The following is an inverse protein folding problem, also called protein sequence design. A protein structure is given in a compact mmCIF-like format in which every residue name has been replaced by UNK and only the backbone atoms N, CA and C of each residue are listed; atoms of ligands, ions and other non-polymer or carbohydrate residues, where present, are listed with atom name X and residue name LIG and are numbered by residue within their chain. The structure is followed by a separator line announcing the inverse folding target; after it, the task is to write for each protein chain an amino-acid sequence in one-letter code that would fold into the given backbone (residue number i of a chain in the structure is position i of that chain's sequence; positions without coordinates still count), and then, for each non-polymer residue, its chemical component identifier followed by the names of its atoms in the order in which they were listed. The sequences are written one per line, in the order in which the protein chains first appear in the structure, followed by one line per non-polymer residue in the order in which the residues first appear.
data_IF_882816677971
#
_entry.id   IF_882816677971
#
_cell.length_a   1.000
_cell.length_b   1.000
_cell.length_c   1.000
_cell.angle_alpha   90.00
_cell.angle_beta   90.00
_cell.angle_gamma   90.00
#
_symmetry.space_group_name_H-M   'P 1'
#
loop_
_entity.id
_entity.type
_entity.pdbx_description
1 polymer ?
#
# COMPACT_ATOMS: atom_id res chain seq x y z
N UNK A 1 -4.56 -23.39 -10.62
CA UNK A 1 -4.44 -22.09 -10.23
C UNK A 1 -5.77 -21.71 -10.83
N UNK A 2 -6.70 -20.44 -10.84
CA UNK A 2 -7.70 -20.28 -12.03
C UNK A 2 -7.33 -19.32 -12.58
N UNK A 3 -7.92 -19.43 -13.97
CA UNK A 3 -8.14 -18.40 -14.98
C UNK A 3 -7.53 -16.62 -14.07
N UNK A 4 -8.51 -16.63 -13.87
CA UNK A 4 -8.58 -15.25 -13.16
C UNK A 4 -7.41 -14.99 -12.17
N UNK A 5 -7.03 -15.37 -11.52
CA UNK A 5 -5.79 -14.77 -10.88
C UNK A 5 -5.04 -14.58 -11.61
N UNK A 6 -4.21 -15.37 -13.04
CA UNK A 6 -3.45 -14.84 -13.90
C UNK A 6 -4.12 -13.78 -14.38
N UNK A 7 -4.92 -13.17 -15.08
CA UNK A 7 -6.04 -12.22 -15.95
C UNK A 7 -5.59 -10.95 -14.74
N UNK A 8 -5.74 -10.91 -13.53
CA UNK A 8 -5.61 -9.87 -12.22
C UNK A 8 -4.35 -9.26 -11.99
N UNK A 9 -3.44 -10.56 -12.01
CA UNK A 9 -2.05 -10.33 -12.17
C UNK A 9 -1.40 -9.11 -13.49
N UNK A 10 -2.06 -9.75 -14.43
CA UNK A 10 -1.47 -9.29 -16.10
C UNK A 10 -2.05 -7.95 -15.87
N UNK A 11 -3.45 -7.45 -15.31
CA UNK A 11 -3.42 -6.17 -15.41
C UNK A 11 -3.23 -5.14 -14.93
N UNK A 12 -2.27 -5.95 -13.83
CA UNK A 12 -1.80 -4.95 -13.01
C UNK A 12 -0.28 -5.10 -12.81
N UNK A 13 0.21 -5.18 -14.07
CA UNK A 13 1.34 -5.12 -14.03
C UNK A 13 2.50 -6.37 -14.13
N UNK A 14 1.65 -7.92 -13.63
CA UNK A 14 2.59 -9.03 -12.70
C UNK A 14 2.39 -9.44 -12.90
N UNK A 15 3.36 -11.14 -13.01
CA UNK A 15 3.12 -11.82 -13.22
C UNK A 15 3.51 -12.80 -11.87
N UNK A 16 3.33 -14.54 -12.17
CA UNK A 16 2.77 -15.22 -10.84
C UNK A 16 4.11 -15.32 -10.39
N UNK A 17 4.93 -15.33 -10.64
CA UNK A 17 6.30 -15.35 -10.31
C UNK A 17 6.86 -14.52 -9.40
N UNK A 18 6.20 -13.50 -9.62
CA UNK A 18 6.40 -12.13 -9.22
C UNK A 18 5.70 -11.93 -7.29
N UNK A 19 4.30 -12.83 -7.75
CA UNK A 19 3.53 -12.42 -6.47
C UNK A 19 5.01 -12.90 -5.49
N UNK A 20 5.78 -13.57 -5.39
CA UNK A 20 6.65 -14.01 -4.09
C UNK A 20 7.51 -12.59 -3.84
N UNK A 21 8.37 -12.30 -4.77
CA UNK A 21 9.40 -11.02 -4.72
C UNK A 21 8.36 -9.71 -3.91
N UNK A 22 6.99 -9.90 -4.28
CA UNK A 22 6.31 -9.12 -3.47
C UNK A 22 6.41 -9.23 -2.13
N UNK A 23 6.44 -10.72 -1.51
CA UNK A 23 6.25 -10.91 0.01
C UNK A 23 7.48 -10.74 0.07
N UNK A 24 8.50 -11.09 -0.46
CA UNK A 24 10.00 -10.59 -0.02
C UNK A 24 10.21 -9.53 0.34
N UNK A 25 9.73 -8.38 -0.72
CA UNK A 25 9.84 -7.10 -0.42
C UNK A 25 8.85 -6.13 0.26
N UNK A 26 8.37 -7.19 0.84
CA UNK A 26 6.85 -6.63 1.80
C UNK A 26 7.24 -7.02 3.79
N UNK A 27 7.38 -8.10 3.25
CA UNK A 27 7.51 -9.15 5.47
C UNK A 27 9.20 -9.18 5.41
N UNK A 28 9.04 -9.22 5.93
CA UNK A 28 10.40 -9.75 6.70
C UNK A 28 10.43 -11.35 6.84
N UNK A 29 9.76 -11.94 7.06
CA UNK A 29 9.29 -13.50 7.52
C UNK A 29 7.61 -13.95 7.20
N UNK A 30 7.64 -14.85 6.64
CA UNK A 30 6.37 -15.70 6.35
C UNK A 30 5.65 -15.94 7.44
N UNK A 31 6.10 -15.41 8.64
CA UNK A 31 5.48 -15.06 10.09
C UNK A 31 4.41 -13.59 10.47
N UNK A 32 5.44 -12.96 9.56
CA UNK A 32 5.02 -11.20 9.65
C UNK A 32 3.45 -11.17 7.93
N UNK A 33 4.36 -11.78 7.15
CA UNK A 33 2.64 -12.12 6.45
C UNK A 33 1.87 -12.67 6.55
N UNK A 34 1.92 -13.72 7.27
CA UNK A 34 0.86 -14.45 8.17
C UNK A 34 0.21 -13.99 9.00
N UNK A 35 0.38 -12.60 9.59
CA UNK A 35 0.10 -11.32 10.46
C UNK A 35 -1.08 -10.68 9.72
N UNK A 36 -0.27 -10.20 8.33
CA UNK A 36 -0.82 -9.19 7.41
C UNK A 36 -1.92 -9.83 7.17
N UNK A 37 -2.18 -11.06 6.29
CA UNK A 37 -3.15 -11.91 5.70
C UNK A 37 -4.18 -12.47 6.68
N UNK A 38 -3.90 -12.23 8.03
CA UNK A 38 -4.94 -13.02 9.39
C UNK A 38 -4.58 -14.63 9.05
N UNK A 39 -3.41 -15.18 8.60
CA UNK A 39 -3.97 -16.42 8.58
C UNK A 39 -2.53 -17.10 9.40
N UNK A 40 -2.41 -18.78 9.47
CA UNK A 40 -1.30 -18.83 10.16
C UNK A 40 -0.35 -19.15 8.75
N UNK A 41 1.02 -19.47 9.34
CA UNK A 41 2.26 -19.58 8.41
C UNK A 41 2.27 -20.36 7.84
N UNK A 42 1.85 -21.40 8.22
CA UNK A 42 1.86 -23.01 7.66
C UNK A 42 0.99 -22.56 6.19
N UNK A 43 0.07 -21.72 6.15
CA UNK A 43 -0.81 -21.11 4.89
C UNK A 43 -0.13 -20.60 3.45
N UNK A 44 0.58 -19.67 4.62
CA UNK A 44 1.33 -19.12 3.72
C UNK A 44 2.59 -19.53 2.92
N UNK A 45 3.44 -20.52 3.55
CA UNK A 45 4.24 -21.76 3.38
C UNK A 45 3.76 -22.45 2.02
N UNK A 46 2.20 -22.89 2.38
CA UNK A 46 1.48 -23.71 1.26
C UNK A 46 1.37 -22.84 0.22
N UNK A 47 0.83 -21.80 0.07
CA UNK A 47 0.90 -20.71 -0.84
C UNK A 47 2.40 -20.51 -1.94
N UNK A 48 3.23 -20.39 -1.10
CA UNK A 48 4.22 -20.49 -1.88
C UNK A 48 4.81 -21.49 -2.39
N UNK A 49 4.97 -22.93 -2.04
CA UNK A 49 4.77 -23.79 -2.19
C UNK A 49 4.58 -24.46 -3.46
N UNK A 50 3.09 -24.50 -3.23
CA UNK A 50 2.03 -24.50 -4.41
C UNK A 50 1.91 -23.82 -5.48
N UNK A 51 1.98 -22.27 -5.57
CA UNK A 51 2.22 -21.19 -6.22
C UNK A 51 0.55 -21.40 -6.07
N UNK A 52 -0.12 -21.27 -5.20
CA UNK A 52 -1.61 -20.97 -4.99
C UNK A 52 -2.29 -19.96 -4.19
N UNK A 53 -1.82 -18.93 -4.34
CA UNK A 53 -2.38 -17.62 -4.07
C UNK A 53 -3.51 -17.49 -3.93
N UNK A 54 -4.31 -17.25 -2.96
CA UNK A 54 -5.98 -17.33 -3.18
C UNK A 54 -5.90 -15.49 -3.53
N UNK A 55 -7.04 -15.34 -4.56
CA UNK A 55 -7.42 -13.69 -5.24
C UNK A 55 -7.37 -12.61 -3.91
N UNK A 56 -8.55 -12.51 -2.79
CA UNK A 56 -7.64 -11.90 -1.88
C UNK A 56 -6.21 -11.24 -2.04
N UNK A 57 -5.80 -12.70 -1.69
CA UNK A 57 -4.13 -12.20 -0.97
C UNK A 57 -3.59 -11.17 -2.17
N UNK A 58 -3.83 -12.04 -3.22
CA UNK A 58 -3.14 -11.13 -4.58
C UNK A 58 -3.49 -9.56 -4.60
N UNK A 59 -5.03 -9.49 -4.35
CA UNK A 59 -5.32 -8.04 -4.23
C UNK A 59 -4.66 -7.51 -3.03
N UNK A 60 -4.60 -7.32 -2.02
CA UNK A 60 -3.93 -6.78 -0.73
C UNK A 60 -2.92 -6.75 -0.94
N UNK A 61 -1.86 -7.72 -1.52
CA UNK A 61 -0.38 -7.84 -1.64
C UNK A 61 0.11 -6.71 -3.09
N UNK A 62 -1.18 -6.92 -4.01
CA UNK A 62 -0.77 -5.67 -4.84
C UNK A 62 -0.97 -3.97 -4.51
N UNK A 63 -2.46 -4.43 -3.56
CA UNK A 63 -2.68 -2.76 -2.88
C UNK A 63 -0.93 -2.26 -1.54
N UNK A 64 -0.77 -3.36 -0.90
CA UNK A 64 0.16 -3.15 -0.53
C UNK A 64 1.65 -2.27 -0.98
N UNK A 65 1.53 -3.23 -2.40
CA UNK A 65 2.78 -2.86 -3.09
C UNK A 65 2.90 -1.06 -4.08
N UNK A 66 2.04 -1.02 -4.24
CA UNK A 66 1.13 0.14 -4.57
C UNK A 66 1.26 1.64 -4.31
N UNK A 67 1.47 1.14 -2.27
CA UNK A 67 1.71 2.00 -1.17
C UNK A 67 0.69 2.49 -0.60
N UNK A 68 -0.91 1.78 -0.47
CA UNK A 68 -1.95 2.45 -0.22
C UNK A 68 -2.13 2.51 0.93
N UNK A 69 -3.24 3.09 1.93
CA UNK A 69 -2.83 3.44 3.03
C UNK A 69 -2.77 2.18 3.98
N UNK A 70 -1.52 1.89 4.20
CA UNK A 70 -1.62 0.92 5.26
C UNK A 70 -2.51 0.35 6.50
N UNK A 71 -2.72 -0.80 7.32
CA UNK A 71 -3.88 -0.85 8.29
C UNK A 71 -2.94 -0.33 9.20
N UNK A 72 -2.44 0.41 9.60
CA UNK A 72 -1.95 1.54 10.63
C UNK A 72 -2.51 2.33 11.28
N UNK A 73 -2.25 2.95 12.96
CA UNK A 73 -3.69 3.65 13.30
C UNK A 73 -3.62 4.85 13.07
N UNK A 74 -2.24 5.45 12.30
CA UNK A 74 -2.07 6.65 11.77
C UNK A 74 -3.10 6.88 10.80
N UNK A 75 -3.37 5.71 10.02
CA UNK A 75 -4.18 5.35 9.07
C UNK A 75 -5.50 5.75 8.84
N UNK A 76 -6.05 5.42 10.40
CA UNK A 76 -6.97 4.92 11.23
C UNK A 76 -8.25 6.23 10.24
N UNK A 77 -9.14 5.59 9.20
CA UNK A 77 -10.57 6.67 8.90
C UNK A 77 -9.81 7.56 7.58
N UNK A 78 -8.78 7.09 7.35
CA UNK A 78 -8.15 7.87 6.28
C UNK A 78 -8.91 6.85 5.07
N UNK A 79 -9.57 7.41 3.75
CA UNK A 79 -9.74 6.69 2.95
C UNK A 79 -10.08 7.01 1.46
N UNK A 80 -9.09 6.22 0.57
CA UNK A 80 -9.20 6.69 -0.73
C UNK A 80 -10.78 5.94 -1.81
N UNK A 81 -11.24 7.37 -2.58
CA UNK A 81 -12.68 7.36 -3.36
C UNK A 81 -11.89 7.95 -4.29
N UNK A 82 -12.18 7.13 -6.01
CA UNK A 82 -11.69 7.84 -7.12
C UNK A 82 -10.05 8.55 -6.74
N UNK A 83 -10.09 9.33 -7.04
CA UNK A 83 -8.36 10.31 -6.99
C UNK A 83 -8.04 10.99 -5.94
N UNK A 84 -9.48 10.78 -4.74
CA UNK A 84 -9.50 11.86 -3.76
C UNK A 84 -8.76 11.19 -2.55
N UNK A 85 -7.97 11.53 -1.85
CA UNK A 85 -7.79 11.02 -0.30
C UNK A 85 -8.65 11.54 0.66
N UNK A 86 -9.62 11.12 1.71
CA UNK A 86 -10.41 11.73 2.64
C UNK A 86 -9.58 11.04 3.89
N UNK A 87 -9.43 12.18 4.49
CA UNK A 87 -9.17 12.34 5.87
C UNK A 87 -10.70 12.46 7.19
N UNK A 88 -10.02 11.52 8.27
CA UNK A 88 -11.40 11.11 9.57
C UNK A 88 -12.18 12.06 9.52
N UNK A 89 -11.73 13.51 9.53
CA UNK A 89 -12.72 14.27 9.52
C UNK A 89 -13.70 15.15 8.16
N UNK A 90 -13.17 13.89 7.47
CA UNK A 90 -13.93 14.11 6.02
C UNK A 90 -13.40 15.03 4.86
N UNK A 91 -12.29 15.45 4.96
CA UNK A 91 -11.79 16.58 4.16
C UNK A 91 -11.36 15.82 3.15
N UNK A 92 -11.42 16.11 1.71
CA UNK A 92 -10.84 15.52 0.38
C UNK A 92 -9.46 16.31 -0.10
N UNK A 93 -8.83 15.42 -0.50
CA UNK A 93 -7.14 15.61 -0.49
C UNK A 93 -6.87 15.67 -2.11
N UNK A 94 -6.71 16.16 -3.16
CA UNK A 94 -6.54 15.60 -4.34
C UNK A 94 -4.78 15.24 -4.37
N UNK A 95 -4.60 14.57 -5.43
CA UNK A 95 -2.95 14.55 -5.33
C UNK A 95 -2.22 15.74 -5.75
N UNK A 96 -2.88 16.59 -6.24
CA UNK A 96 -2.45 18.53 -6.42
C UNK A 96 -2.26 18.83 -5.30
N UNK A 97 -3.67 18.78 -4.32
CA UNK A 97 -3.43 19.16 -2.82
C UNK A 97 -2.09 18.65 -1.71
N UNK A 98 -2.12 16.93 -1.97
CA UNK A 98 -1.04 16.95 -1.41
C UNK A 98 0.76 16.85 -1.86
N UNK A 99 0.88 17.50 -3.34
CA UNK A 99 1.66 17.65 -3.82
C UNK A 99 2.50 19.22 -2.87
N UNK A 100 1.32 20.15 -3.12
CA UNK A 100 1.36 21.41 -2.67
C UNK A 100 1.19 21.49 -0.92
N UNK A 101 1.44 20.62 -0.31
CA UNK A 101 1.81 19.89 1.42
C UNK A 101 3.64 20.08 1.16
N UNK A 102 4.41 19.79 0.50
CA UNK A 102 5.94 20.28 0.81
C UNK A 102 6.69 21.37 1.09
N UNK A 103 5.86 22.15 2.12
CA UNK A 103 6.15 23.78 2.38
C UNK A 103 6.90 23.53 3.45
N UNK A 104 7.95 23.58 3.78
CA UNK A 104 9.25 24.12 4.38
C UNK A 104 8.79 25.39 4.94
N UNK A 105 9.01 24.83 6.41
CA UNK A 105 8.59 26.08 7.46
C UNK A 105 9.99 25.97 8.01
N UNK A 106 10.67 27.48 7.59
CA UNK A 106 12.15 27.91 8.51
C UNK A 106 11.36 29.28 9.64
N UNK A 107 12.31 28.77 10.83
CA UNK A 107 11.71 30.04 11.94
C UNK A 107 13.08 30.77 11.61
N UNK A 108 12.56 31.95 11.54
CA UNK A 108 13.53 32.88 11.73
C UNK A 108 13.25 34.30 12.69
N UNK A 109 13.87 34.75 13.34
CA UNK A 109 13.55 35.74 14.88
C UNK A 109 12.35 35.69 15.23
N UNK A 110 11.24 36.15 14.32
CA UNK A 110 10.23 36.55 14.53
C UNK A 110 8.88 36.04 13.83
N UNK A 111 9.42 35.66 12.05
CA UNK A 111 8.65 35.68 11.16
C UNK A 111 8.43 33.78 10.54
N UNK A 112 7.07 33.56 10.57
CA UNK A 112 6.87 32.02 10.14
C UNK A 112 7.19 32.41 8.06
N UNK A 113 7.77 32.02 7.88
CA UNK A 113 8.16 31.90 6.26
C UNK A 113 7.56 30.58 5.92
N UNK A 114 6.63 30.71 5.18
CA UNK A 114 6.15 29.42 3.87
C UNK A 114 7.03 29.77 2.61
N UNK A 115 7.28 28.60 2.00
CA UNK A 115 7.86 28.66 1.06
C UNK A 115 7.48 27.51 -0.39
N UNK A 116 7.44 27.18 -1.23
CA UNK A 116 7.24 25.97 -1.56
C UNK A 116 8.79 25.79 -2.05
N UNK A 117 8.84 24.39 -1.86
CA UNK A 117 10.08 23.82 -2.23
C UNK A 117 10.65 23.55 -3.81
N UNK A 118 11.34 24.86 -4.46
CA UNK A 118 11.65 24.73 -5.81
C UNK A 118 13.04 23.18 -6.24
N UNK A 119 12.45 23.01 -6.97
CA UNK A 119 13.11 21.11 -7.87
C UNK A 119 14.17 22.06 -8.62
#
# INVERSE_FOLDING_TARGET
MSKNVKDELYKNGLYINQVRDLFLWHFDSDKEAAQYFGVCEKTVKNWHRNRNYPMPVIRLIIVKHRGYLPPTEEWRGFRIRGDMLYTPSGRALSAYDLKELDIRVSLDEHVVKFSRKSY
#
